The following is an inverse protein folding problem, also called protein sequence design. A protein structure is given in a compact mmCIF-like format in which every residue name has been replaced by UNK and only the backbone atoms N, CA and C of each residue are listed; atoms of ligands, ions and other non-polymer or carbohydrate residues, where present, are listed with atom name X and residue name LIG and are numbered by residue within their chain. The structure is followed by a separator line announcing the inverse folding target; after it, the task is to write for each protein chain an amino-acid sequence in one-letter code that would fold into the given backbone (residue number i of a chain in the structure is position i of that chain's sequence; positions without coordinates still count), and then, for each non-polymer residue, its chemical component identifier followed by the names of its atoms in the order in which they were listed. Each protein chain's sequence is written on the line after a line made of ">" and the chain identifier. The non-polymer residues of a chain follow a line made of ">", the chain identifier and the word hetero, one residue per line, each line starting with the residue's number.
data_IF_425095314197
#
_entry.id   IF_425095314197
#
_cell.length_a   1.000
_cell.length_b   1.000
_cell.length_c   1.000
_cell.angle_alpha   90.00
_cell.angle_beta   90.00
_cell.angle_gamma   90.00
#
_symmetry.space_group_name_H-M   'P 1'
#
loop_
_entity.id
_entity.type
_entity.pdbx_description
1 polymer ?
#
# COMPACT_ATOMS: atom_id res chain seq x y z
N UNK A 1 -38.93 41.40 -60.12
CA UNK A 1 -38.16 42.02 -59.69
C UNK A 1 -37.39 41.30 -58.47
N UNK A 2 -35.95 40.60 -59.02
CA UNK A 2 -35.12 40.15 -58.72
C UNK A 2 -34.14 40.77 -57.54
N UNK A 3 -34.07 41.04 -56.46
CA UNK A 3 -32.26 41.21 -55.80
C UNK A 3 -32.00 40.02 -54.91
N UNK A 4 -30.97 39.43 -55.22
CA UNK A 4 -30.35 38.51 -54.56
C UNK A 4 -29.43 39.63 -53.75
N UNK A 5 -28.79 39.28 -52.44
CA UNK A 5 -28.05 39.48 -52.08
C UNK A 5 -27.22 38.71 -51.07
N UNK A 6 -25.88 38.70 -51.53
CA UNK A 6 -24.74 37.65 -50.74
C UNK A 6 -24.16 38.16 -49.82
N UNK A 7 -23.26 36.55 -49.52
CA UNK A 7 -22.20 36.06 -48.79
C UNK A 7 -22.00 36.60 -47.07
N UNK A 8 -22.21 36.19 -46.46
CA UNK A 8 -20.65 36.18 -45.35
C UNK A 8 -20.04 34.65 -44.96
N UNK A 9 -19.40 34.33 -45.24
CA UNK A 9 -18.48 32.89 -44.77
C UNK A 9 -18.54 32.19 -43.29
N UNK A 10 -19.55 31.01 -43.15
CA UNK A 10 -19.12 29.91 -41.73
C UNK A 10 -17.62 29.57 -41.61
N UNK A 11 -16.96 30.70 -40.75
CA UNK A 11 -15.36 30.23 -40.09
C UNK A 11 -15.87 29.16 -39.60
N UNK A 12 -15.91 27.77 -40.12
CA UNK A 12 -15.52 26.47 -39.26
C UNK A 12 -14.77 26.62 -38.49
N UNK A 13 -14.84 26.90 -36.50
CA UNK A 13 -14.02 26.46 -35.71
C UNK A 13 -13.22 24.73 -35.95
N UNK A 14 -12.77 24.97 -36.13
CA UNK A 14 -11.38 23.80 -36.19
C UNK A 14 -11.16 23.21 -34.69
N UNK A 15 -11.39 22.21 -34.46
CA UNK A 15 -11.64 21.32 -33.09
C UNK A 15 -10.04 21.13 -32.87
N UNK A 16 -9.55 21.80 -31.80
CA UNK A 16 -8.06 21.66 -31.46
C UNK A 16 -7.81 20.13 -30.30
N UNK A 17 -6.92 19.38 -30.86
CA UNK A 17 -6.50 18.17 -30.48
C UNK A 17 -5.56 18.49 -29.44
N UNK A 18 -6.08 18.19 -28.11
CA UNK A 18 -5.31 18.19 -27.05
C UNK A 18 -4.50 16.72 -27.78
N UNK A 19 -2.70 17.99 -26.79
CA UNK A 19 -1.44 17.36 -26.98
C UNK A 19 -1.68 15.99 -25.80
N UNK A 20 -0.69 15.73 -25.83
CA UNK A 20 -0.43 14.26 -25.09
C UNK A 20 0.64 14.75 -23.98
N UNK A 21 -0.15 13.82 -22.46
CA UNK A 21 0.93 14.21 -21.20
C UNK A 21 2.32 13.91 -21.19
N UNK A 22 3.80 14.02 -21.20
CA UNK A 22 5.00 13.25 -21.16
C UNK A 22 4.66 12.08 -19.71
N UNK A 23 5.42 11.22 -20.77
CA UNK A 23 5.03 9.60 -19.71
C UNK A 23 6.81 9.57 -18.90
N UNK A 24 6.57 8.85 -17.44
CA UNK A 24 7.52 9.18 -16.50
C UNK A 24 8.84 8.17 -17.18
N UNK A 25 9.92 8.62 -17.19
CA UNK A 25 10.77 7.70 -17.13
C UNK A 25 11.70 7.09 -16.36
N UNK A 26 11.17 5.74 -16.29
CA UNK A 26 11.69 4.71 -15.18
C UNK A 26 13.40 4.61 -14.79
N UNK A 27 13.66 4.83 -14.06
CA UNK A 27 15.48 4.79 -13.96
C UNK A 27 15.96 3.35 -13.35
N UNK A 28 16.47 3.01 -14.56
CA UNK A 28 17.29 1.78 -14.53
C UNK A 28 18.82 2.01 -13.58
N UNK A 29 19.37 0.50 -12.82
CA UNK A 29 20.24 0.84 -11.79
C UNK A 29 21.28 0.07 -12.72
N UNK A 30 22.53 1.31 -12.81
CA UNK A 30 23.52 0.54 -13.87
C UNK A 30 24.95 0.20 -12.80
N UNK A 31 24.68 -1.14 -12.62
CA UNK A 31 25.72 -1.87 -11.67
C UNK A 31 27.24 -1.78 -12.55
N UNK A 32 28.04 -1.21 -11.64
CA UNK A 32 29.15 -1.79 -12.32
C UNK A 32 30.29 -0.95 -10.89
N UNK A 33 31.07 -1.86 -10.27
CA UNK A 33 32.23 -2.01 -9.46
C UNK A 33 33.21 -3.01 -9.47
N UNK A 34 34.17 -2.91 -10.48
CA UNK A 34 35.31 -3.85 -10.23
C UNK A 34 35.77 -4.01 -9.58
N UNK A 35 36.57 -5.09 -8.65
CA UNK A 35 37.39 -5.25 -7.71
C UNK A 35 38.41 -4.84 -8.33
N UNK A 36 39.10 -4.40 -6.83
CA UNK A 36 40.56 -4.17 -6.94
C UNK A 36 41.82 -5.66 -6.08
N UNK A 37 41.72 -6.20 -6.49
CA UNK A 37 43.04 -7.53 -5.61
C UNK A 37 44.26 -6.41 -5.22
N UNK A 38 44.34 -6.49 -3.47
CA UNK A 38 45.47 -6.41 -3.47
C UNK A 38 46.21 -7.26 -1.63
N UNK A 39 46.77 -7.92 -2.08
CA UNK A 39 47.34 -9.10 -0.74
C UNK A 39 48.76 -8.17 -0.90
N UNK A 40 48.52 -8.07 0.52
CA UNK A 40 49.96 -7.37 1.45
C UNK A 40 50.16 -7.22 2.65
N UNK A 41 50.75 -8.22 3.49
CA UNK A 41 50.83 -8.24 4.81
C UNK A 41 50.98 -7.74 6.14
N UNK A 42 51.31 -8.43 7.19
CA UNK A 42 50.30 -7.95 8.62
C UNK A 42 51.37 -6.61 9.35
N UNK A 43 50.53 -6.06 9.44
CA UNK A 43 51.79 -5.12 10.38
C UNK A 43 51.24 -4.14 11.28
N UNK A 44 51.57 -4.30 12.48
CA UNK A 44 50.56 -3.43 13.66
C UNK A 44 50.80 -2.09 13.70
N UNK A 45 49.35 -1.78 13.59
CA UNK A 45 48.77 -0.35 13.87
C UNK A 45 47.52 0.17 14.15
N UNK A 46 47.72 0.77 15.72
CA UNK A 46 46.71 1.43 16.01
C UNK A 46 44.87 1.85 15.34
N UNK A 47 43.78 1.84 16.37
CA UNK A 47 42.43 1.74 15.48
C UNK A 47 42.10 2.67 14.72
N UNK A 48 41.65 3.14 13.88
CA UNK A 48 41.20 4.18 13.01
C UNK A 48 40.21 4.74 13.29
N UNK A 49 40.23 5.74 14.24
CA UNK A 49 39.28 6.63 14.33
C UNK A 49 38.29 7.33 13.22
N UNK A 50 37.40 6.92 12.69
CA UNK A 50 36.59 7.05 11.80
C UNK A 50 35.46 6.63 12.49
N UNK A 51 34.74 6.97 13.38
CA UNK A 51 33.22 6.65 13.62
C UNK A 51 32.65 8.09 14.43
N UNK A 52 33.60 9.66 14.29
CA UNK A 52 33.04 10.32 14.70
C UNK A 52 31.90 11.22 14.26
N UNK A 53 31.55 10.85 12.52
CA UNK A 53 30.59 11.69 12.51
C UNK A 53 29.50 11.11 12.53
N UNK A 54 29.30 9.64 12.45
CA UNK A 54 28.10 8.77 12.77
C UNK A 54 27.93 9.01 14.29
N UNK A 55 28.92 8.82 15.01
CA UNK A 55 28.16 9.23 16.57
C UNK A 55 28.11 10.52 16.59
N UNK A 56 28.21 11.50 16.26
CA UNK A 56 28.00 13.16 15.94
C UNK A 56 26.30 13.10 15.96
N UNK A 57 26.35 12.83 14.48
CA UNK A 57 24.93 12.59 13.84
C UNK A 57 23.91 11.73 14.74
N UNK A 58 24.13 10.93 15.13
CA UNK A 58 23.23 9.92 16.25
C UNK A 58 23.28 10.91 17.60
N UNK A 59 24.17 11.71 17.81
CA UNK A 59 24.17 12.38 19.27
C UNK A 59 23.23 13.82 18.93
N UNK A 60 23.18 14.03 17.84
CA UNK A 60 22.66 15.57 16.74
C UNK A 60 20.83 14.92 17.07
N UNK A 61 20.85 13.78 16.49
CA UNK A 61 18.93 13.18 16.34
C UNK A 61 18.41 12.61 17.79
N UNK A 62 19.27 11.95 19.05
CA UNK A 62 19.50 11.79 20.14
C UNK A 62 19.13 13.30 21.18
N UNK A 63 19.27 13.57 20.82
CA UNK A 63 19.79 15.05 21.96
C UNK A 63 21.08 14.84 22.66
N UNK A 64 21.62 13.84 22.89
CA UNK A 64 22.70 13.55 23.68
C UNK A 64 23.53 13.78 24.00
N UNK A 65 23.90 14.85 23.67
CA UNK A 65 24.93 16.02 23.40
C UNK A 65 25.11 18.00 23.94
N UNK A 66 23.93 17.93 24.28
CA UNK A 66 23.66 19.77 24.22
C UNK A 66 23.11 19.60 26.14
N UNK A 67 24.39 19.94 26.61
CA UNK A 67 23.85 21.21 27.94
C UNK A 67 22.77 22.35 27.80
N UNK A 68 22.40 22.73 28.67
CA UNK A 68 20.89 23.22 28.25
C UNK A 68 20.65 24.44 27.04
N UNK A 69 19.84 23.75 25.94
CA UNK A 69 20.06 24.73 24.81
C UNK A 69 19.45 25.74 25.56
N UNK A 70 20.34 26.83 24.91
CA UNK A 70 19.52 28.30 24.95
C UNK A 70 18.41 28.38 24.22
N UNK A 71 16.95 28.80 25.13
CA UNK A 71 15.97 28.87 24.64
C UNK A 71 15.97 29.54 23.04
N UNK A 72 15.50 28.49 22.51
CA UNK A 72 15.61 28.79 20.67
C UNK A 72 14.33 29.72 21.22
N UNK A 73 14.19 31.28 20.92
CA UNK A 73 13.06 31.74 20.64
C UNK A 73 11.73 31.03 20.19
N UNK A 74 10.66 30.81 21.31
CA UNK A 74 9.36 30.19 20.43
C UNK A 74 9.04 30.67 19.55
N UNK A 75 9.44 30.78 18.55
CA UNK A 75 8.05 31.28 17.57
C UNK A 75 6.97 31.27 17.96
N UNK A 76 6.67 32.07 19.20
CA UNK A 76 5.00 32.10 19.61
C UNK A 76 4.25 31.60 18.77
N UNK A 77 3.60 30.35 18.81
CA UNK A 77 2.50 29.87 18.05
C UNK A 77 1.28 30.21 18.03
N UNK A 78 1.34 32.16 18.94
CA UNK A 78 0.06 32.85 19.34
C UNK A 78 0.85 34.40 19.19
N UNK A 79 1.59 34.19 17.25
CA UNK A 79 1.17 35.65 16.72
C UNK A 79 0.60 36.52 16.55
N UNK A 80 0.42 37.22 16.63
CA UNK A 80 -1.23 37.73 16.16
C UNK A 80 -0.83 38.81 14.95
N UNK A 81 0.65 39.31 14.74
CA UNK A 81 1.13 39.81 13.59
C UNK A 81 1.60 38.77 12.59
N UNK A 82 1.64 37.27 12.72
CA UNK A 82 2.55 36.51 12.26
C UNK A 82 0.85 35.46 10.81
N UNK A 83 0.91 35.94 9.81
CA UNK A 83 -0.39 35.22 9.04
C UNK A 83 -0.07 34.08 9.01
N UNK A 84 0.85 33.05 9.34
CA UNK A 84 0.89 31.60 9.17
C UNK A 84 -0.16 31.23 10.58
N UNK A 85 -0.29 32.57 11.94
CA UNK A 85 -0.42 32.06 13.31
C UNK A 85 -2.08 31.86 13.23
N UNK A 86 -2.39 30.98 13.96
CA UNK A 86 -4.03 30.65 14.59
C UNK A 86 -4.51 31.97 15.36
N UNK A 87 -3.58 32.56 15.95
CA UNK A 87 -3.89 33.83 16.42
C UNK A 87 -3.62 35.38 16.06
N UNK A 88 -3.63 34.93 14.61
CA UNK A 88 -2.98 36.10 13.47
C UNK A 88 -4.93 37.13 13.08
N UNK A 89 -4.36 38.58 13.67
CA UNK A 89 -5.19 39.23 13.58
C UNK A 89 -5.09 40.29 12.29
N UNK A 90 -5.76 40.29 11.75
CA UNK A 90 -6.07 41.26 10.30
C UNK A 90 -5.88 42.07 10.15
N UNK A 91 -6.77 42.58 11.14
CA UNK A 91 -7.35 44.13 11.30
C UNK A 91 -5.76 45.04 12.01
N UNK A 92 -4.89 44.47 12.83
CA UNK A 92 -4.06 45.00 13.05
C UNK A 92 -2.60 44.96 12.62
N UNK A 93 -2.66 43.65 11.41
CA UNK A 93 -1.65 44.05 10.65
C UNK A 93 -1.97 44.70 9.48
N UNK A 94 -3.00 44.91 9.10
CA UNK A 94 -3.22 45.84 8.12
C UNK A 94 -3.21 47.41 8.25
N UNK A 95 -3.70 47.82 9.69
CA UNK A 95 -3.79 48.98 9.80
C UNK A 95 -1.67 49.20 10.25
N UNK A 96 -0.92 48.40 10.85
CA UNK A 96 0.39 48.77 10.97
C UNK A 96 1.12 48.46 9.18
N UNK A 97 0.55 47.71 8.39
CA UNK A 97 0.73 47.56 7.33
C UNK A 97 1.00 48.87 6.67
N UNK A 98 -0.14 49.78 6.34
CA UNK A 98 -0.65 51.15 5.84
C UNK A 98 -0.21 52.43 6.38
N UNK A 99 0.02 52.07 7.77
CA UNK A 99 0.83 53.14 8.53
C UNK A 99 2.65 53.14 8.06
N UNK A 100 3.04 52.20 7.86
CA UNK A 100 4.57 51.41 8.03
C UNK A 100 4.87 51.61 6.42
N UNK A 101 3.96 51.29 6.03
CA UNK A 101 4.33 50.79 3.91
C UNK A 101 4.54 52.05 3.39
N UNK A 102 5.19 51.96 1.97
CA UNK A 102 5.25 53.00 1.15
C UNK A 102 4.02 52.29 0.25
N UNK A 103 3.46 52.90 -0.71
CA UNK A 103 2.36 52.69 -1.17
C UNK A 103 2.92 51.51 -3.02
N UNK A 104 4.20 51.45 -3.17
CA UNK A 104 4.61 50.56 -4.18
C UNK A 104 4.97 49.22 -3.80
N UNK A 105 5.58 49.40 -2.02
CA UNK A 105 5.57 47.80 -1.29
C UNK A 105 4.50 47.71 -0.70
N UNK A 106 3.39 48.37 -0.63
CA UNK A 106 1.91 47.79 -0.69
C UNK A 106 1.09 47.35 -1.81
N UNK A 107 1.44 47.33 -2.90
CA UNK A 107 1.21 47.03 -4.27
C UNK A 107 1.45 45.84 -4.74
N UNK A 108 3.10 45.67 -3.88
CA UNK A 108 3.59 44.91 -4.69
C UNK A 108 3.00 43.47 -3.53
N UNK A 109 3.10 43.58 -2.32
CA UNK A 109 2.59 42.84 -1.16
C UNK A 109 1.10 42.00 -1.69
N UNK A 110 -0.04 43.40 -1.98
CA UNK A 110 -1.37 42.86 -2.79
C UNK A 110 -1.14 41.88 -4.02
N UNK A 111 -0.34 42.24 -4.84
CA UNK A 111 -0.16 41.35 -6.16
C UNK A 111 0.89 39.40 -5.46
N UNK A 112 1.49 39.82 -4.61
CA UNK A 112 2.16 38.51 -3.87
C UNK A 112 1.07 37.69 -3.38
N UNK A 113 -0.12 38.59 -2.39
CA UNK A 113 -0.88 38.08 -1.87
C UNK A 113 -1.60 36.96 -2.98
N UNK A 114 -2.56 37.68 -3.97
CA UNK A 114 -2.98 37.65 -4.96
C UNK A 114 -2.51 36.24 -5.79
N UNK A 115 -1.68 36.03 -5.77
CA UNK A 115 -0.91 34.80 -6.12
C UNK A 115 -0.89 33.85 -5.50
N UNK A 116 -0.58 34.00 -4.22
CA UNK A 116 -0.44 32.97 -3.01
C UNK A 116 -2.49 32.31 -2.76
N UNK A 117 -3.03 33.49 -2.63
CA UNK A 117 -4.48 32.90 -2.68
C UNK A 117 -4.89 31.90 -4.03
N UNK A 118 -4.77 32.09 -5.10
CA UNK A 118 -4.31 31.49 -6.54
C UNK A 118 -3.82 30.22 -6.38
N UNK A 119 -2.48 30.05 -5.72
CA UNK A 119 -2.08 28.64 -5.70
C UNK A 119 -2.94 27.79 -4.59
N UNK A 120 -2.83 28.70 -3.26
CA UNK A 120 -3.36 27.71 -2.18
C UNK A 120 -4.86 27.11 -2.55
N UNK A 121 -5.87 27.96 -3.66
CA UNK A 121 -6.81 27.42 -3.96
C UNK A 121 -6.67 26.15 -4.95
N UNK A 122 -5.60 26.50 -5.73
CA UNK A 122 -4.94 25.06 -6.51
C UNK A 122 -4.59 23.81 -5.64
N UNK A 123 -3.49 23.89 -4.70
CA UNK A 123 -3.20 23.50 -3.74
C UNK A 123 -4.32 22.27 -2.85
N UNK A 124 -5.59 23.16 -2.98
CA UNK A 124 -6.70 23.00 -2.12
C UNK A 124 -7.53 21.97 -3.03
N UNK A 125 -7.38 22.33 -3.86
CA UNK A 125 -8.83 21.75 -5.31
C UNK A 125 -8.01 20.41 -5.19
N UNK A 126 -6.51 20.19 -5.85
CA UNK A 126 -5.65 19.24 -6.26
C UNK A 126 -5.89 17.77 -4.68
N UNK A 127 -5.41 18.47 -3.56
CA UNK A 127 -5.73 17.84 -2.36
C UNK A 127 -7.45 16.89 -2.53
N UNK A 128 -8.20 17.92 -2.26
CA UNK A 128 -9.55 17.39 -2.54
C UNK A 128 -9.50 16.70 -3.72
N UNK A 129 -9.10 16.79 -4.98
CA UNK A 129 -9.43 15.61 -6.74
C UNK A 129 -8.49 14.47 -5.88
N UNK A 130 -7.16 14.54 -5.30
CA UNK A 130 -6.36 13.60 -5.04
C UNK A 130 -7.69 12.14 -4.55
N UNK A 131 -7.57 13.04 -2.54
CA UNK A 131 -8.29 12.38 -2.16
C UNK A 131 -9.84 11.31 -2.39
N UNK A 132 -10.38 12.46 -3.49
CA UNK A 132 -11.77 11.91 -3.59
C UNK A 132 -11.91 10.52 -4.71
N UNK A 133 -10.65 10.79 -5.52
CA UNK A 133 -10.39 9.47 -6.12
C UNK A 133 -9.90 8.48 -5.76
N UNK A 134 -8.89 8.89 -4.76
CA UNK A 134 -8.42 7.57 -3.76
C UNK A 134 -9.63 7.05 -2.90
N UNK A 135 -10.09 7.79 -2.43
CA UNK A 135 -11.57 7.08 -1.73
C UNK A 135 -12.56 6.19 -2.62
N UNK A 136 -12.49 6.79 -3.91
CA UNK A 136 -13.47 6.12 -4.49
C UNK A 136 -12.92 4.96 -5.38
N UNK A 137 -11.87 4.84 -5.49
CA UNK A 137 -11.02 3.80 -5.58
C UNK A 137 -10.79 2.87 -4.82
N UNK A 138 -10.79 3.27 -3.25
CA UNK A 138 -10.72 2.58 -2.27
C UNK A 138 -12.22 1.47 -2.16
N UNK A 139 -13.13 2.62 -2.16
CA UNK A 139 -14.32 2.04 -2.18
C UNK A 139 -14.60 1.21 -2.79
N UNK A 140 -14.33 1.31 -4.62
CA UNK A 140 -14.22 0.63 -5.67
C UNK A 140 -13.71 -1.24 -4.99
N UNK A 141 -12.65 -0.96 -5.11
CA UNK A 141 -11.52 -2.40 -4.33
C UNK A 141 -12.56 -2.74 -3.20
N UNK A 142 -12.88 -2.11 -2.26
CA UNK A 142 -14.16 -3.12 -1.45
C UNK A 142 -14.87 -3.50 -1.70
N UNK A 143 -15.90 -2.83 -2.51
CA UNK A 143 -16.62 -3.73 -3.50
C UNK A 143 -16.31 -4.75 -4.22
N UNK A 144 -15.47 -5.01 -4.67
CA UNK A 144 -14.68 -5.90 -6.07
C UNK A 144 -14.35 -7.16 -4.72
N UNK A 145 -13.82 -6.62 -3.44
CA UNK A 145 -13.59 -7.94 -2.29
C UNK A 145 -14.62 -8.67 -1.74
N UNK A 146 -15.54 -7.46 -1.69
CA UNK A 146 -17.07 -8.41 -1.23
C UNK A 146 -17.68 -9.10 -2.16
N UNK A 147 -17.39 -8.82 -3.37
CA UNK A 147 -18.56 -9.55 -4.57
C UNK A 147 -17.56 -10.59 -4.48
N UNK A 148 -15.93 -10.81 -4.63
CA UNK A 148 -15.11 -12.33 -4.53
C UNK A 148 -15.39 -12.87 -3.41
N UNK A 149 -15.39 -12.16 -2.01
CA UNK A 149 -15.97 -13.09 -0.70
C UNK A 149 -17.34 -13.79 -0.73
N UNK A 150 -18.19 -13.17 -1.55
CA UNK A 150 -19.69 -13.60 -1.47
C UNK A 150 -19.97 -14.61 -2.83
N UNK A 151 -18.80 -14.87 -3.75
CA UNK A 151 -18.44 -15.71 -4.61
C UNK A 151 -17.71 -17.42 -3.86
N UNK A 152 -16.65 -17.24 -3.10
CA UNK A 152 -15.69 -17.61 -2.20
C UNK A 152 -16.78 -18.79 -1.33
N UNK A 153 -17.81 -17.91 -0.78
CA UNK A 153 -18.88 -18.47 0.38
C UNK A 153 -19.46 -19.74 -0.70
N UNK A 154 -20.27 -18.84 -1.91
CA UNK A 154 -21.00 -20.29 -2.74
C UNK A 154 -20.37 -21.15 -3.14
N UNK A 155 -18.89 -21.58 -3.63
CA UNK A 155 -17.48 -22.03 -4.02
C UNK A 155 -17.62 -23.28 -2.56
N UNK A 156 -17.60 -22.92 -1.53
CA UNK A 156 -17.41 -23.57 -0.10
C UNK A 156 -18.56 -24.06 0.18
N UNK A 157 -19.95 -23.62 0.05
CA UNK A 157 -20.94 -24.48 0.50
C UNK A 157 -21.27 -25.66 -0.89
N UNK A 158 -21.11 -25.28 -1.91
CA UNK A 158 -20.74 -26.68 -2.70
C UNK A 158 -19.97 -27.77 -2.36
N UNK A 159 -19.03 -27.05 -2.05
CA UNK A 159 -17.79 -28.50 -1.76
C UNK A 159 -18.25 -29.10 -0.71
N UNK A 160 -19.23 -28.47 0.52
CA UNK A 160 -19.78 -28.89 1.77
C UNK A 160 -20.46 -30.13 1.40
N UNK A 161 -21.60 -29.47 0.13
CA UNK A 161 -22.30 -30.38 -0.25
C UNK A 161 -21.57 -31.84 -0.97
N UNK A 162 -20.47 -31.85 -2.01
CA UNK A 162 -20.09 -32.60 -2.44
C UNK A 162 -19.32 -33.66 -1.45
N UNK A 163 -19.23 -33.29 -0.28
CA UNK A 163 -18.51 -33.82 0.77
C UNK A 163 -19.35 -34.79 1.36
N UNK A 164 -20.42 -34.07 1.58
CA UNK A 164 -21.64 -35.05 2.35
C UNK A 164 -22.29 -35.68 1.25
N UNK A 165 -21.83 -35.44 0.04
CA UNK A 165 -22.28 -36.88 -0.81
C UNK A 165 -21.23 -37.94 -1.17
N UNK A 166 -20.32 -37.50 -0.93
CA UNK A 166 -19.20 -38.33 -1.16
C UNK A 166 -18.91 -39.08 0.45
N UNK A 167 -19.46 -39.00 1.84
CA UNK A 167 -19.36 -39.53 2.70
C UNK A 167 -20.63 -40.56 2.64
N UNK A 168 -21.98 -39.36 1.96
CA UNK A 168 -23.23 -40.79 1.99
C UNK A 168 -23.22 -42.04 1.02
N UNK A 169 -22.52 -41.58 0.38
CA UNK A 169 -21.86 -42.39 -0.86
C UNK A 169 -20.72 -43.76 -0.79
N UNK A 170 -19.44 -42.98 0.45
CA UNK A 170 -18.82 -44.39 1.32
C UNK A 170 -19.48 -44.54 2.51
N UNK A 171 -20.88 -44.46 2.49
CA UNK A 171 -21.63 -44.78 4.23
C UNK A 171 -22.55 -46.49 3.29
N UNK A 172 -22.89 -45.85 2.09
CA UNK A 172 -23.70 -47.00 1.48
C UNK A 172 -22.77 -47.87 0.99
N UNK A 173 -21.57 -48.02 0.31
CA UNK A 173 -20.55 -48.95 -0.26
C UNK A 173 -19.91 -50.05 0.95
N UNK A 174 -19.84 -48.81 2.19
CA UNK A 174 -19.61 -49.72 3.56
C UNK A 174 -20.57 -51.00 3.79
N UNK A 175 -21.54 -50.28 3.51
CA UNK A 175 -23.03 -51.07 4.43
C UNK A 175 -23.09 -52.42 3.40
N UNK A 176 -23.04 -52.48 1.91
CA UNK A 176 -22.54 -53.31 1.12
C UNK A 176 -22.07 -54.03 1.20
N UNK A 177 -20.30 -53.50 1.54
CA UNK A 177 -19.66 -54.84 2.17
C UNK A 177 -19.38 -55.52 3.26
N UNK A 178 -20.50 -54.90 4.38
CA UNK A 178 -20.95 -55.42 5.18
C UNK A 178 -21.43 -56.83 5.12
N UNK A 179 -22.28 -57.03 3.90
CA UNK A 179 -23.64 -57.79 3.44
C UNK A 179 -22.74 -59.33 3.49
N UNK A 180 -21.24 -59.02 2.74
CA UNK A 180 -20.66 -60.19 1.85
C UNK A 180 -20.01 -61.03 2.34
N UNK A 181 -20.01 -60.85 3.80
CA UNK A 181 -18.99 -61.80 5.27
C UNK A 181 -20.45 -62.78 5.86
N UNK A 182 -21.20 -63.41 5.55
CA UNK A 182 -21.77 -64.58 6.35
C UNK A 182 -22.24 -65.62 5.72
N UNK A 183 -21.88 -65.86 4.07
CA UNK A 183 -22.27 -67.25 3.80
C UNK A 183 -20.60 -68.17 4.31
N UNK A 184 -19.98 -68.44 4.91
CA UNK A 184 -18.85 -69.69 5.36
C UNK A 184 -19.21 -70.13 6.33
N UNK A 185 -20.31 -70.94 6.71
CA UNK A 185 -20.20 -72.20 7.69
C UNK A 185 -21.14 -73.31 6.85
N UNK A 186 -20.11 -74.50 7.32
CA UNK A 186 -20.56 -75.47 6.93
C UNK A 186 -20.07 -76.55 5.69
N UNK A 187 -19.01 -76.86 5.50
CA UNK A 187 -19.14 -78.24 5.19
C UNK A 187 -17.84 -79.17 5.04
N UNK A 188 -18.27 -80.00 6.34
CA UNK A 188 -17.74 -81.44 6.61
C UNK A 188 -16.19 -81.83 6.24
N UNK A 189 -15.49 -81.39 6.97
CA UNK A 189 -14.28 -82.16 7.78
C UNK A 189 -14.77 -83.88 7.78
N UNK A 190 -14.89 -84.77 6.83
CA UNK A 190 -15.06 -85.96 7.24
C UNK A 190 -13.59 -86.56 6.22
N UNK A 191 -12.45 -86.20 6.30
CA UNK A 191 -12.10 -87.38 5.84
C UNK A 191 -10.39 -87.47 6.22
N UNK A 192 -9.78 -88.49 6.99
CA UNK A 192 -8.50 -87.93 7.16
C UNK A 192 -7.91 -89.18 8.70
N UNK A 193 -8.19 -90.28 8.87
CA UNK A 193 -6.96 -91.04 9.66
C UNK A 193 -7.18 -91.46 10.47
N UNK A 194 -7.68 -92.50 10.77
CA UNK A 194 -7.71 -93.85 11.38
C UNK A 194 -6.11 -94.33 11.43
N UNK A 195 -5.64 -95.01 12.03
CA UNK A 195 -4.27 -95.67 12.31
C UNK A 195 -3.43 -95.36 12.87
N UNK A 196 -2.17 -95.83 14.05
CA UNK A 196 -2.72 -96.40 15.16
C UNK A 196 -1.77 -96.65 15.78
N UNK A 197 -1.27 -96.72 17.02
CA UNK A 197 -0.47 -97.16 18.12
C UNK A 197 1.17 -96.16 17.95
N UNK A 198 1.96 -95.69 18.85
CA UNK A 198 2.10 -96.58 20.14
C UNK A 198 2.69 -95.24 21.09
N UNK A 199 2.32 -95.02 22.33
CA UNK A 199 2.57 -95.77 23.70
C UNK A 199 4.21 -95.37 23.73
N UNK A 200 4.15 -94.88 25.44
CA UNK A 200 5.37 -94.81 26.35
C UNK A 200 6.54 -93.98 26.32
N UNK A 201 6.41 -92.61 27.03
CA UNK A 201 6.54 -92.41 28.78
C UNK A 201 7.94 -91.91 28.86
N UNK A 202 8.15 -90.72 29.52
CA UNK A 202 8.80 -90.59 30.48
C UNK A 202 10.32 -89.42 30.69
N UNK A 203 10.07 -88.97 31.53
CA UNK A 203 11.53 -88.00 31.87
C UNK A 203 11.32 -86.66 31.21
#
# INVERSE_FOLDING_TARGET
>A
MSSLVPSSSQRERRPSIPRPPPTPTSPQPKASASLPANIGRPGHATPPKKSSAARDMLRKHYGLGVGPPPPLANRSTNDPMDMDSPAFDAKSYYEQLITTSTLPALLKRENELMTEIRELDSERQSLVYNHHHELIAASDTIAAMKTRADTLDGDLDLLRMAFSEISRLSAQVALENGDISEDAVSNDASSIRSHSTRSSVAD
#
